data_IF_830687406716
#
_entry.id   IF_830687406716
#
_cell.length_a   1.000
_cell.length_b   1.000
_cell.length_c   1.000
_cell.angle_alpha   90.00
_cell.angle_beta   90.00
_cell.angle_gamma   90.00
#
_symmetry.space_group_name_H-M   'P 1'
#
loop_
_entity.id
_entity.type
_entity.pdbx_description
1 polymer ?
#
# COMPACT_ATOMS: atom_id res chain seq x y z
N UNK A 1 36.24 -26.28 26.49
CA UNK A 1 35.00 -26.86 25.70
C UNK A 1 33.54 -25.88 26.72
N UNK A 2 33.60 -25.85 27.86
CA UNK A 2 32.27 -24.61 28.46
C UNK A 2 32.48 -23.26 28.01
N UNK A 3 33.82 -22.78 27.51
CA UNK A 3 34.13 -21.06 27.69
C UNK A 3 33.96 -20.95 26.24
N UNK A 4 33.71 -21.73 25.23
CA UNK A 4 33.08 -21.27 23.59
C UNK A 4 31.47 -21.49 23.30
N UNK A 5 31.10 -22.95 23.88
CA UNK A 5 29.74 -22.52 24.17
C UNK A 5 28.89 -20.80 24.62
N UNK A 6 29.69 -20.15 26.22
CA UNK A 6 29.29 -19.12 26.74
C UNK A 6 29.32 -17.76 25.18
N UNK A 7 30.48 -18.06 24.84
CA UNK A 7 30.96 -16.82 23.76
C UNK A 7 29.96 -17.11 22.22
N UNK A 8 29.33 -18.15 22.12
CA UNK A 8 28.27 -18.42 21.08
C UNK A 8 27.03 -18.03 21.62
N UNK A 9 26.94 -18.30 23.04
CA UNK A 9 25.55 -17.08 23.61
C UNK A 9 25.27 -15.80 23.19
N UNK A 10 26.67 -15.33 23.40
CA UNK A 10 26.30 -13.85 23.84
C UNK A 10 26.64 -13.30 22.59
N UNK A 11 27.53 -13.67 21.47
CA UNK A 11 26.85 -13.53 19.85
C UNK A 11 25.60 -13.77 19.68
N UNK A 12 24.91 -14.88 19.97
CA UNK A 12 23.31 -14.81 19.06
C UNK A 12 22.69 -13.95 19.92
N UNK A 13 23.11 -13.02 21.37
CA UNK A 13 22.14 -12.04 22.00
C UNK A 13 21.67 -10.51 21.28
N UNK A 14 22.97 -10.01 20.20
CA UNK A 14 23.40 -8.82 19.59
C UNK A 14 22.67 -8.76 18.53
N UNK A 15 22.01 -9.54 18.04
CA UNK A 15 20.80 -9.03 16.44
C UNK A 15 19.82 -8.92 17.40
N UNK A 16 19.69 -7.69 17.99
CA UNK A 16 18.58 -6.66 18.17
C UNK A 16 18.16 -6.06 16.39
N UNK A 17 17.52 -6.48 16.35
CA UNK A 17 16.43 -6.32 14.83
C UNK A 17 16.73 -4.86 14.93
N UNK A 18 17.29 -4.51 14.36
CA UNK A 18 17.68 -3.36 13.62
C UNK A 18 15.98 -2.33 13.46
N UNK A 19 15.95 -0.90 14.29
CA UNK A 19 14.74 -0.85 13.54
C UNK A 19 14.32 -0.53 12.48
N UNK A 20 13.55 -1.80 11.28
CA UNK A 20 13.51 -0.97 9.78
C UNK A 20 12.49 -0.10 9.63
N UNK A 21 12.32 1.13 10.47
CA UNK A 21 11.46 2.13 9.96
C UNK A 21 12.16 3.57 10.16
N UNK A 22 13.69 3.38 11.13
CA UNK A 22 14.66 4.49 11.42
C UNK A 22 14.47 5.47 10.20
N UNK A 23 14.79 6.70 9.88
CA UNK A 23 15.06 7.49 9.49
C UNK A 23 13.60 8.00 8.71
N UNK A 24 14.42 9.03 6.99
CA UNK A 24 13.08 10.00 6.51
C UNK A 24 12.74 8.81 5.75
N UNK A 25 11.24 8.72 5.39
CA UNK A 25 10.99 8.07 4.59
C UNK A 25 10.02 9.34 3.34
N UNK A 26 9.90 8.73 2.28
CA UNK A 26 9.13 9.84 1.47
C UNK A 26 7.51 8.68 1.28
N UNK A 27 6.29 9.21 1.45
CA UNK A 27 5.17 8.08 1.73
C UNK A 27 3.73 8.64 1.24
N UNK A 28 3.24 8.01 0.10
CA UNK A 28 1.97 7.94 -0.86
C UNK A 28 0.43 8.89 0.31
N UNK A 29 0.88 8.95 1.54
CA UNK A 29 0.08 9.53 2.46
C UNK A 29 0.07 10.16 3.99
N UNK A 30 -0.14 11.20 4.31
CA UNK A 30 -0.14 11.35 6.03
C UNK A 30 -0.11 10.19 6.68
N UNK A 31 1.34 9.48 7.75
CA UNK A 31 0.56 8.54 8.94
C UNK A 31 0.26 8.86 9.91
N UNK A 32 -1.00 7.92 9.90
CA UNK A 32 -2.18 8.33 11.48
C UNK A 32 -3.67 8.32 10.79
N UNK A 33 -4.22 7.96 11.66
CA UNK A 33 -5.97 8.15 11.30
C UNK A 33 -6.20 9.37 11.49
N UNK A 34 -6.49 10.55 10.17
CA UNK A 34 -7.43 11.47 10.04
C UNK A 34 -8.23 11.05 9.54
N UNK A 35 -9.82 11.45 9.61
CA UNK A 35 -10.69 10.83 9.17
C UNK A 35 -11.54 10.77 7.77
N UNK A 36 -10.17 12.31 6.95
CA UNK A 36 -10.51 12.36 5.32
C UNK A 36 -9.34 11.77 4.78
N UNK A 37 -8.19 10.52 5.39
CA UNK A 37 -6.75 10.00 4.88
C UNK A 37 -6.92 8.80 5.51
N UNK A 38 -7.49 8.06 6.05
CA UNK A 38 -7.04 6.77 6.59
C UNK A 38 -7.13 5.92 5.70
N UNK A 39 -5.56 5.43 5.59
CA UNK A 39 -5.35 4.85 4.34
C UNK A 39 -4.76 3.47 5.00
N UNK A 40 -5.29 2.34 4.48
CA UNK A 40 -5.30 1.18 4.87
C UNK A 40 -3.89 0.30 4.64
N UNK A 41 -3.11 1.20 3.70
CA UNK A 41 -1.95 1.04 3.47
C UNK A 41 -1.40 2.27 3.25
N UNK A 42 0.29 2.51 3.63
CA UNK A 42 1.12 3.07 3.57
C UNK A 42 2.51 2.50 2.85
N UNK A 43 3.01 3.33 1.63
CA UNK A 43 3.81 3.05 0.95
C UNK A 43 5.10 4.04 1.30
N UNK A 44 6.44 3.71 1.73
CA UNK A 44 7.33 4.21 2.31
C UNK A 44 8.29 3.49 1.48
N UNK A 45 8.99 4.90 1.09
CA UNK A 45 10.29 4.75 -0.25
C UNK A 45 11.53 6.26 0.45
N UNK A 46 12.34 5.07 0.27
CA UNK A 46 13.76 6.33 0.28
C UNK A 46 13.87 6.92 -1.29
N UNK A 47 13.52 7.78 -1.11
CA UNK A 47 13.84 8.86 -2.99
C UNK A 47 14.27 9.99 -1.96
N UNK A 48 15.46 10.51 -2.52
CA UNK A 48 16.26 11.63 -2.03
C UNK A 48 16.20 12.75 -3.43
N UNK A 49 15.47 12.25 -4.40
CA UNK A 49 14.93 13.44 -5.89
C UNK A 49 13.95 14.04 -6.08
N UNK A 50 12.90 13.45 -4.74
CA UNK A 50 11.35 14.40 -4.28
C UNK A 50 11.40 15.57 -4.06
N UNK A 51 10.83 16.59 -4.99
CA UNK A 51 10.98 18.05 -5.02
C UNK A 51 9.57 18.35 -3.99
N UNK A 52 8.42 17.61 -3.71
CA UNK A 52 7.10 18.09 -3.17
C UNK A 52 7.00 16.73 -2.81
N UNK A 53 6.04 16.31 -1.77
CA UNK A 53 5.12 14.84 -1.29
C UNK A 53 4.82 15.17 0.04
N UNK A 54 4.83 13.94 0.38
CA UNK A 54 4.93 13.84 2.20
C UNK A 54 6.04 12.94 2.53
N UNK A 55 6.34 13.30 3.88
CA UNK A 55 7.40 12.76 4.26
C UNK A 55 7.08 12.19 5.46
N UNK A 56 7.76 11.54 5.56
CA UNK A 56 8.08 11.05 7.45
C UNK A 56 9.30 10.58 8.17
N UNK A 57 9.42 10.81 8.77
CA UNK A 57 10.44 10.97 9.59
C UNK A 57 10.39 10.00 11.33
N UNK A 58 11.07 8.83 11.26
CA UNK A 58 11.14 8.30 12.17
C UNK A 58 12.41 8.48 13.53
N UNK A 59 12.27 9.26 14.22
CA UNK A 59 13.14 9.11 15.46
C UNK A 59 13.67 8.40 16.73
N UNK A 60 14.18 7.90 16.49
CA UNK A 60 14.52 6.88 18.11
C UNK A 60 15.03 7.92 19.27
N UNK A 61 14.35 8.29 19.72
CA UNK A 61 14.81 9.40 20.77
C UNK A 61 14.05 8.67 21.92
N UNK A 62 14.21 8.98 23.20
CA UNK A 62 13.51 8.37 24.11
C UNK A 62 11.84 7.65 24.34
N UNK A 63 11.19 8.97 23.46
CA UNK A 63 9.99 8.25 22.90
C UNK A 63 9.48 7.64 22.08
N UNK A 64 10.46 7.40 20.72
CA UNK A 64 10.11 7.06 19.96
C UNK A 64 9.16 7.53 18.72
N UNK A 65 9.83 8.93 18.65
CA UNK A 65 8.36 9.91 17.68
C UNK A 65 8.49 9.71 16.34
N UNK A 66 7.69 9.94 16.09
CA UNK A 66 7.61 10.25 14.06
C UNK A 66 6.70 11.54 13.56
N UNK A 67 6.71 12.27 12.91
CA UNK A 67 6.34 12.79 12.16
C UNK A 67 6.26 12.89 10.59
N UNK A 68 4.60 12.83 10.10
CA UNK A 68 4.43 12.61 8.93
C UNK A 68 4.05 14.04 8.75
N UNK A 69 4.42 14.62 6.98
CA UNK A 69 4.23 16.26 6.83
C UNK A 69 4.22 16.51 5.84
N UNK A 70 3.79 17.47 4.75
CA UNK A 70 3.63 17.23 3.34
C UNK A 70 4.73 18.40 3.29
N UNK A 71 5.78 18.32 2.27
CA UNK A 71 6.69 19.24 2.03
C UNK A 71 6.77 20.17 0.01
N UNK A 72 6.85 21.27 0.19
CA UNK A 72 6.66 22.06 -1.14
C UNK A 72 7.31 22.83 -1.27
N UNK A 73 8.25 23.40 -2.64
CA UNK A 73 9.28 24.14 -2.75
C UNK A 73 8.74 25.63 -2.93
N UNK A 74 7.15 25.72 -2.72
CA UNK A 74 6.65 26.60 -3.01
C UNK A 74 5.60 27.35 -1.82
N UNK A 75 5.62 28.03 -0.85
CA UNK A 75 5.10 28.72 0.29
C UNK A 75 3.73 29.10 0.04
N UNK A 76 2.99 28.84 -0.88
CA UNK A 76 1.34 29.05 -1.41
C UNK A 76 0.50 28.03 -0.99
N UNK A 77 1.45 27.01 -0.47
CA UNK A 77 0.98 25.51 -0.38
C UNK A 77 -0.07 25.46 0.86
N UNK A 78 -1.24 24.04 1.24
CA UNK A 78 -1.42 23.99 2.75
C UNK A 78 -1.08 22.80 2.65
N UNK A 79 -0.11 23.24 3.79
CA UNK A 79 0.91 21.96 4.57
C UNK A 79 0.37 21.59 6.00
N UNK A 80 0.25 20.27 5.93
CA UNK A 80 -0.69 19.49 6.92
C UNK A 80 0.66 18.50 7.81
N UNK A 81 0.09 18.41 8.37
CA UNK A 81 1.07 17.36 9.62
C UNK A 81 0.72 16.55 10.68
N UNK A 82 1.56 15.27 10.62
CA UNK A 82 0.40 14.85 11.47
C UNK A 82 1.68 14.30 12.68
N UNK A 83 1.87 14.16 14.29
CA UNK A 83 2.72 13.95 14.66
C UNK A 83 2.55 13.09 15.83
N UNK A 84 3.25 11.88 16.34
CA UNK A 84 2.67 11.14 17.52
C UNK A 84 3.75 10.80 17.80
N UNK A 85 3.77 8.96 18.60
CA UNK A 85 4.90 8.11 19.04
C UNK A 85 4.37 6.79 18.02
N UNK A 86 5.66 5.78 18.13
CA UNK A 86 5.49 4.58 17.48
C UNK A 86 6.17 3.48 18.36
N UNK A 87 5.77 2.31 18.10
CA UNK A 87 6.30 1.25 19.35
C UNK A 87 6.33 -0.17 18.32
N UNK A 88 7.37 -0.26 18.21
CA UNK A 88 7.63 -2.20 17.70
C UNK A 88 7.04 -3.04 17.93
N UNK A 89 6.15 -3.12 18.20
CA UNK A 89 5.17 -4.04 19.48
C UNK A 89 5.84 -5.74 19.17
N UNK A 90 5.94 -5.92 17.65
CA UNK A 90 6.91 -7.51 17.30
C UNK A 90 7.66 -7.24 16.21
N UNK A 91 8.66 -7.90 15.95
CA UNK A 91 9.62 -8.13 14.60
C UNK A 91 9.08 -7.48 13.49
N UNK A 92 7.49 -8.27 13.27
CA UNK A 92 6.63 -7.07 12.13
C UNK A 92 5.83 -6.36 12.11
N UNK A 93 5.51 -5.42 13.50
CA UNK A 93 4.66 -4.99 13.82
C UNK A 93 4.98 -3.72 14.50
N UNK A 94 4.63 -2.98 13.62
CA UNK A 94 4.45 -1.59 14.63
C UNK A 94 3.23 -0.92 14.89
N UNK A 95 2.73 -0.41 15.94
CA UNK A 95 1.58 0.56 16.41
C UNK A 95 1.99 1.92 16.40
N UNK A 96 1.56 2.83 15.42
CA UNK A 96 1.57 4.32 15.54
C UNK A 96 0.19 4.88 16.41
N UNK A 97 0.54 5.76 16.86
CA UNK A 97 -0.31 6.78 17.86
C UNK A 97 0.16 7.95 17.85
N UNK A 98 -1.09 8.59 16.89
CA UNK A 98 -0.79 9.73 16.32
C UNK A 98 -1.50 11.12 17.35
N UNK A 99 -1.00 12.13 18.11
CA UNK A 99 -1.33 12.90 19.12
C UNK A 99 -2.03 14.22 18.30
N UNK A 100 -0.96 14.57 17.21
CA UNK A 100 -1.48 16.05 17.03
C UNK A 100 -1.82 16.00 15.24
N UNK A 101 -2.41 17.09 14.51
CA UNK A 101 -2.37 17.02 13.61
C UNK A 101 -2.14 19.18 13.80
N UNK A 102 -1.61 19.36 12.96
CA UNK A 102 -1.23 20.82 12.07
C UNK A 102 -1.64 20.73 10.75
N UNK A 103 -1.88 22.13 10.74
CA UNK A 103 -2.78 22.37 8.95
C UNK A 103 -2.55 24.52 8.82
N UNK A 104 -1.50 24.45 8.27
CA UNK A 104 -1.25 25.92 7.71
C UNK A 104 -0.77 26.08 6.37
N UNK A 105 -0.62 27.38 6.39
CA UNK A 105 -0.34 27.77 4.82
C UNK A 105 -2.14 28.73 4.13
N UNK A 106 -1.57 28.31 2.69
CA UNK A 106 -2.69 29.08 2.01
C UNK A 106 -4.07 28.45 2.21
N UNK A 107 -4.26 28.11 3.52
CA UNK A 107 -5.73 27.50 4.10
C UNK A 107 -6.17 28.09 5.35
N UNK A 108 -7.05 27.59 5.80
CA UNK A 108 -7.80 27.52 7.34
C UNK A 108 -6.51 26.67 8.25
N UNK A 109 -6.35 27.68 8.70
CA UNK A 109 -5.15 26.95 9.95
C UNK A 109 -6.24 26.25 11.12
N UNK A 110 -5.10 24.98 11.48
CA UNK A 110 -6.16 23.88 12.11
C UNK A 110 -4.92 23.06 13.12
N UNK A 111 -4.98 23.56 14.31
CA UNK A 111 -4.29 22.44 15.39
C UNK A 111 -5.40 21.52 16.16
N UNK A 112 -5.49 20.55 16.15
CA UNK A 112 -6.39 19.39 16.78
C UNK A 112 -5.05 18.51 17.52
N UNK A 113 -5.38 18.32 18.78
CA UNK A 113 -4.99 17.11 19.66
C UNK A 113 -6.19 15.77 19.13
N UNK A 114 -5.11 14.86 18.47
CA UNK A 114 -5.57 13.51 18.51
C UNK A 114 -5.90 12.38 19.70
N UNK A 115 -7.43 12.76 19.38
CA UNK A 115 -7.30 11.43 20.87
C UNK A 115 -7.90 9.64 20.31
N UNK A 116 -7.51 8.92 21.21
CA UNK A 116 -7.32 7.55 20.68
C UNK A 116 -7.37 7.04 18.99
N UNK A 117 -6.43 7.91 18.79
CA UNK A 117 -5.87 7.72 16.91
C UNK A 117 -4.75 6.73 16.83
N UNK A 118 -4.44 5.55 17.44
CA UNK A 118 -3.71 4.52 17.57
C UNK A 118 -4.33 3.49 16.45
N UNK A 119 -3.51 2.95 15.68
CA UNK A 119 -3.63 1.62 15.25
C UNK A 119 -2.10 0.89 14.85
N UNK A 120 -2.57 -0.25 14.52
CA UNK A 120 -1.17 -1.66 14.20
C UNK A 120 -1.31 -1.57 12.86
N UNK A 121 0.13 -1.85 12.57
CA UNK A 121 0.31 -1.72 11.24
C UNK A 121 1.67 -3.04 10.90
N UNK A 122 1.54 -3.84 9.78
CA UNK A 122 2.46 -5.09 9.54
C UNK A 122 3.45 -4.00 9.02
N UNK A 123 4.46 -4.58 9.04
CA UNK A 123 5.85 -4.27 8.25
C UNK A 123 6.15 -5.42 6.96
N UNK A 124 5.86 -5.01 5.84
CA UNK A 124 6.03 -5.51 4.78
C UNK A 124 7.46 -5.08 3.99
N UNK A 125 8.14 -5.54 4.42
CA UNK A 125 9.72 -5.23 3.76
C UNK A 125 9.84 -5.81 2.12
N UNK A 126 10.15 -4.74 1.07
CA UNK A 126 10.76 -4.92 0.15
C UNK A 126 11.78 -4.94 -0.15
N UNK A 127 12.67 -4.03 0.26
CA UNK A 127 14.05 -3.97 0.50
C UNK A 127 14.42 -3.12 1.07
N UNK A 128 15.52 -2.22 1.59
CA UNK A 128 16.18 -1.65 1.96
C UNK A 128 15.63 0.11 1.99
N UNK A 129 15.16 0.34 0.75
CA UNK A 129 14.80 1.79 0.38
C UNK A 129 13.27 1.45 0.31
N UNK A 130 12.17 0.52 0.04
CA UNK A 130 10.60 -0.01 0.46
C UNK A 130 10.46 -0.67 1.21
N UNK A 131 9.36 -0.14 2.11
CA UNK A 131 8.56 -0.65 2.82
C UNK A 131 7.31 -0.14 2.78
N UNK A 132 6.03 -1.42 3.29
CA UNK A 132 4.59 -1.06 2.90
C UNK A 132 4.48 -1.37 4.64
N UNK A 133 3.70 -0.45 5.10
CA UNK A 133 2.87 -0.52 6.85
C UNK A 133 1.30 -0.66 6.19
N UNK A 134 0.93 -2.33 6.11
CA UNK A 134 -0.20 -2.43 6.12
C UNK A 134 -1.11 -2.77 7.74
N UNK A 135 -2.02 -1.65 7.81
CA UNK A 135 -3.18 -1.90 8.72
C UNK A 135 -3.78 -3.26 9.47
N UNK A 136 -3.34 -3.50 10.15
CA UNK A 136 -3.63 -5.03 11.11
C UNK A 136 -4.58 -4.95 11.95
N UNK A 137 -5.46 -5.65 11.83
CA UNK A 137 -6.78 -5.75 13.10
C UNK A 137 -6.33 -7.15 14.03
N UNK A 138 -6.13 -8.21 12.67
CA UNK A 138 -5.88 -9.63 13.44
C UNK A 138 -4.64 -9.84 14.41
N UNK A 139 -3.49 -9.03 13.48
CA UNK A 139 -2.08 -9.30 13.58
C UNK A 139 -1.58 -10.83 12.89
N UNK A 140 -1.91 -10.66 11.81
CA UNK A 140 -2.32 -12.09 11.14
C UNK A 140 -1.14 -12.09 9.82
N UNK A 141 0.38 -12.33 10.44
CA UNK A 141 0.89 -12.01 9.34
C UNK A 141 1.08 -12.61 7.81
N UNK A 142 0.33 -13.82 8.07
CA UNK A 142 -0.27 -14.38 6.30
C UNK A 142 -1.13 -13.35 5.72
N UNK A 143 -2.08 -12.80 6.29
CA UNK A 143 -3.17 -12.06 5.82
C UNK A 143 -2.71 -10.49 5.16
N UNK A 144 -2.21 -10.40 6.11
CA UNK A 144 -1.20 -8.72 6.29
C UNK A 144 -0.31 -8.67 5.33
N UNK A 145 0.69 -9.74 4.98
CA UNK A 145 1.67 -10.02 3.79
C UNK A 145 0.74 -10.21 2.47
N UNK A 146 -0.37 -11.36 2.61
CA UNK A 146 -1.03 -11.35 0.89
C UNK A 146 -1.75 -9.75 0.47
N UNK A 147 -1.97 -9.08 1.32
CA UNK A 147 -2.38 -7.57 1.11
C UNK A 147 -1.21 -6.50 0.50
N UNK A 148 -0.29 -6.55 1.25
CA UNK A 148 0.81 -6.16 0.85
C UNK A 148 1.12 -6.55 -0.77
N UNK A 149 1.26 -7.97 -0.82
CA UNK A 149 1.55 -8.60 -2.28
C UNK A 149 0.91 -8.21 -3.30
N UNK A 150 -0.78 -8.28 -2.86
CA UNK A 150 -1.82 -7.78 -4.00
C UNK A 150 -1.95 -6.48 -3.90
N UNK A 151 -0.71 -5.09 -3.47
CA UNK A 151 -1.03 -3.60 -3.72
C UNK A 151 0.04 -3.96 -4.55
N UNK A 152 1.11 -4.40 -4.37
CA UNK A 152 2.66 -4.75 -5.20
C UNK A 152 2.10 -5.50 -6.41
N UNK A 153 1.49 -6.10 -6.36
CA UNK A 153 0.99 -6.53 -7.58
C UNK A 153 0.31 -5.34 -8.61
N UNK A 154 -0.69 -5.16 -8.19
CA UNK A 154 -1.66 -4.08 -8.55
C UNK A 154 -1.01 -2.71 -8.92
N UNK A 155 -0.10 -1.86 -8.01
CA UNK A 155 0.66 -1.18 -8.44
C UNK A 155 1.58 -1.31 -9.69
N UNK A 156 2.39 -2.57 -9.30
CA UNK A 156 3.39 -3.05 -10.57
C UNK A 156 2.26 -3.11 -11.73
N UNK A 157 1.21 -3.64 -11.88
CA UNK A 157 -0.01 -3.39 -13.50
C UNK A 157 0.10 -2.64 -13.37
N UNK A 158 -0.39 -1.34 -12.80
CA UNK A 158 -0.82 -0.04 -12.89
C UNK A 158 0.77 0.88 -13.81
N UNK A 159 1.93 0.96 -12.98
CA UNK A 159 2.95 1.85 -13.43
C UNK A 159 3.74 0.99 -14.62
N UNK A 160 3.61 -0.50 -14.46
CA UNK A 160 3.98 -0.51 -15.73
C UNK A 160 3.50 -1.58 -17.40
N UNK A 161 2.34 -2.10 -16.80
CA UNK A 161 0.66 -2.28 -17.91
C UNK A 161 0.18 -1.43 -18.53
N UNK A 162 -0.39 -0.63 -17.58
CA UNK A 162 -0.99 0.58 -17.98
C UNK A 162 -0.85 1.80 -18.71
N UNK A 163 0.12 2.26 -17.92
CA UNK A 163 0.90 3.47 -18.59
C UNK A 163 1.29 3.11 -20.22
N UNK A 164 1.68 1.93 -20.99
CA UNK A 164 1.94 1.52 -22.24
C UNK A 164 0.50 0.61 -22.77
N UNK A 165 -0.21 0.43 -22.15
CA UNK A 165 -1.32 -0.17 -22.83
C UNK A 165 -2.59 0.28 -22.64
N UNK A 166 -3.37 0.30 -23.78
CA UNK A 166 -4.66 0.96 -24.19
C UNK A 166 -5.65 -0.21 -23.04
N UNK A 167 -6.44 -0.03 -22.50
CA UNK A 167 -7.88 -0.89 -21.79
C UNK A 167 -8.07 -2.01 -23.04
N UNK A 168 -8.43 -3.26 -22.55
CA UNK A 168 -8.64 -3.92 -23.39
C UNK A 168 -10.61 -4.20 -23.43
N UNK A 169 -10.86 -3.46 -22.24
CA UNK A 169 -12.38 -3.29 -22.29
C UNK A 169 -12.47 -1.73 -21.32
N UNK A 170 -13.27 -1.00 -22.17
CA UNK A 170 -13.75 0.15 -21.11
C UNK A 170 -15.30 -0.20 -21.06
N UNK A 171 -16.04 0.61 -19.95
CA UNK A 171 -17.93 0.24 -19.76
C UNK A 171 -18.12 1.44 -18.94
N UNK A 172 -19.02 1.75 -19.13
CA UNK A 172 -19.58 2.67 -17.75
C UNK A 172 -20.09 2.11 -16.48
N UNK A 173 -19.35 2.60 -15.58
CA UNK A 173 -19.40 2.34 -14.43
C UNK A 173 -20.72 2.24 -13.73
N UNK A 174 -22.14 2.89 -14.41
CA UNK A 174 -23.45 2.92 -14.12
C UNK A 174 -24.42 1.72 -14.78
N UNK A 175 -23.73 1.37 -15.84
CA UNK A 175 -24.24 0.17 -16.44
C UNK A 175 -23.72 -1.18 -15.94
N UNK A 176 -23.14 -0.79 -14.92
CA UNK A 176 -22.12 -2.26 -14.67
C UNK A 176 -23.32 -3.64 -13.68
N UNK A 177 -23.45 -4.21 -14.10
CA UNK A 177 -23.34 -5.65 -13.48
C UNK A 177 -22.48 -5.81 -12.36
N UNK A 178 -23.15 -6.76 -11.24
CA UNK A 178 -22.37 -6.97 -10.47
C UNK A 178 -21.00 -7.32 -10.37
N UNK A 179 -19.77 -7.28 -10.07
CA UNK A 179 -18.41 -6.85 -10.59
C UNK A 179 -17.64 -8.11 -11.12
N UNK A 180 -18.96 -9.23 -10.00
CA UNK A 180 -18.20 -11.10 -10.63
C UNK A 180 -18.86 -11.34 -12.26
N UNK A 181 -20.17 -10.83 -12.84
CA UNK A 181 -20.54 -11.12 -14.25
C UNK A 181 -19.80 -10.51 -14.73
N UNK A 182 -19.11 -9.19 -14.43
CA UNK A 182 -18.50 -8.51 -15.67
C UNK A 182 -17.22 -9.07 -15.88
N UNK A 183 -16.26 -9.44 -14.46
CA UNK A 183 -15.17 -10.75 -14.82
C UNK A 183 -15.49 -11.83 -15.60
N UNK A 184 -16.49 -12.33 -15.56
CA UNK A 184 -17.33 -13.24 -16.01
C UNK A 184 -17.14 -12.80 -17.62
N UNK A 185 -17.49 -11.94 -18.13
CA UNK A 185 -17.67 -11.57 -19.09
C UNK A 185 -16.55 -11.07 -19.95
N UNK A 186 -15.27 -10.65 -19.29
CA UNK A 186 -13.99 -10.21 -19.21
C UNK A 186 -13.30 -11.49 -19.82
N UNK A 187 -13.35 -12.52 -18.94
CA UNK A 187 -12.91 -14.02 -18.94
C UNK A 187 -13.44 -14.71 -20.36
N UNK A 188 -15.02 -14.47 -20.64
CA UNK A 188 -15.57 -14.81 -21.86
C UNK A 188 -14.96 -14.39 -23.44
N UNK A 189 -15.30 -13.07 -23.10
CA UNK A 189 -14.77 -11.98 -24.49
C UNK A 189 -13.75 -11.92 -24.88
N UNK A 190 -12.53 -11.24 -23.84
CA UNK A 190 -11.28 -10.55 -24.16
C UNK A 190 -10.30 -12.16 -23.86
N UNK A 191 -10.39 -13.15 -22.28
CA UNK A 191 -9.82 -13.86 -22.50
C UNK A 191 -9.97 -15.27 -23.42
N UNK A 192 -11.10 -15.15 -23.74
CA UNK A 192 -11.64 -16.29 -24.32
C UNK A 192 -11.78 -17.77 -23.81
N UNK A 193 -12.10 -17.53 -22.57
CA UNK A 193 -11.52 -18.70 -21.68
C UNK A 193 -12.74 -19.15 -21.92
N UNK A 194 -13.13 -20.68 -22.01
CA UNK A 194 -14.71 -21.77 -22.47
C UNK A 194 -14.51 -22.57 -20.61
N UNK A 195 -13.94 -22.67 -19.81
CA UNK A 195 -13.81 -23.21 -18.51
C UNK A 195 -13.13 -22.33 -17.95
N UNK A 196 -13.19 -21.69 -17.07
CA UNK A 196 -12.53 -20.92 -15.62
C UNK A 196 -13.24 -20.86 -14.27
N UNK A 197 -12.72 -20.44 -14.07
CA UNK A 197 -12.52 -20.03 -12.20
C UNK A 197 -12.12 -19.00 -11.83
N UNK A 198 -13.11 -18.12 -11.11
CA UNK A 198 -12.41 -16.72 -10.49
C UNK A 198 -12.11 -17.41 -8.89
N UNK A 199 -10.95 -17.34 -8.42
CA UNK A 199 -9.93 -17.75 -7.27
C UNK A 199 -10.02 -17.08 -6.30
N UNK A 200 -10.24 -15.95 -6.30
CA UNK A 200 -9.80 -14.76 -5.79
C UNK A 200 -10.29 -13.46 -6.14
N UNK A 201 -11.07 -12.13 -5.45
CA UNK A 201 -10.31 -10.87 -5.77
C UNK A 201 -10.13 -10.30 -4.62
N UNK A 202 -9.68 -9.28 -4.79
CA UNK A 202 -9.12 -8.19 -3.38
C UNK A 202 -9.50 -6.81 -4.17
N UNK A 203 -10.25 -5.66 -3.41
CA UNK A 203 -10.51 -4.29 -3.50
C UNK A 203 -9.21 -3.81 -3.07
N UNK A 204 -8.52 -2.86 -3.26
CA UNK A 204 -7.96 -1.90 -2.45
C UNK A 204 -8.59 -0.60 -2.38
N UNK A 205 -8.68 -1.08 -0.26
CA UNK A 205 -9.60 0.34 -0.33
C UNK A 205 -8.79 1.83 -0.20
N UNK A 206 -8.03 1.60 -0.84
CA UNK A 206 -7.49 3.16 -0.74
C UNK A 206 -7.22 3.75 -2.49
N UNK A 207 -7.66 2.68 -3.27
CA UNK A 207 -8.02 2.95 -4.88
C UNK A 207 -9.48 2.41 -5.33
N UNK A 208 -9.85 3.02 -6.15
CA UNK A 208 -11.30 2.69 -6.74
C UNK A 208 -11.00 1.66 -7.84
N UNK A 209 -9.90 0.60 -7.40
CA UNK A 209 -9.65 -0.73 -7.72
C UNK A 209 -9.62 -1.64 -7.53
N UNK A 210 -10.01 -3.13 -8.45
CA UNK A 210 -10.19 -4.43 -7.98
C UNK A 210 -9.31 -5.44 -8.99
N UNK A 211 -9.00 -6.38 -8.42
CA UNK A 211 -7.90 -7.42 -8.67
C UNK A 211 -8.49 -8.32 -8.56
N UNK A 212 -8.72 -9.57 -9.75
CA UNK A 212 -9.56 -10.79 -10.28
C UNK A 212 -8.43 -11.77 -10.63
N UNK A 213 -7.87 -12.94 -9.51
CA UNK A 213 -7.46 -13.84 -10.07
C UNK A 213 -8.49 -14.89 -11.00
N UNK A 214 -8.61 -15.39 -12.22
CA UNK A 214 -8.81 -15.70 -12.74
C UNK A 214 -8.19 -17.46 -13.80
N UNK A 215 -8.36 -18.40 -13.26
CA UNK A 215 -7.88 -19.95 -13.49
C UNK A 215 -8.32 -19.80 -14.90
N UNK A 216 -8.08 -20.23 -15.81
CA UNK A 216 -8.50 -21.17 -16.82
C UNK A 216 -8.04 -22.94 -16.46
N UNK A 217 -9.37 -23.56 -16.38
CA UNK A 217 -9.27 -24.76 -15.92
C UNK A 217 -9.30 -26.05 -16.59
N UNK A 218 -8.77 -25.44 -18.22
CA UNK A 218 -8.25 -26.45 -19.39
C UNK A 218 -6.57 -25.92 -19.44
N UNK A 219 -6.23 -25.55 -19.12
CA UNK A 219 -4.89 -24.93 -19.33
C UNK A 219 -4.41 -24.96 -17.57
N UNK A 220 -4.71 -24.52 -16.78
CA UNK A 220 -4.15 -24.34 -15.45
C UNK A 220 -3.71 -22.92 -15.22
N UNK A 221 -3.36 -22.17 -16.28
CA UNK A 221 -3.32 -20.96 -16.29
C UNK A 221 -3.94 -20.21 -15.49
N UNK A 222 -3.53 -18.85 -14.62
CA UNK A 222 -3.76 -17.78 -14.13
C UNK A 222 -3.66 -16.28 -14.84
N UNK A 223 -4.66 -15.63 -15.00
CA UNK A 223 -4.88 -14.28 -15.28
C UNK A 223 -5.29 -13.61 -14.28
N UNK A 224 -4.41 -12.29 -14.09
CA UNK A 224 -4.73 -11.62 -13.54
C UNK A 224 -5.87 -10.57 -14.16
N UNK A 225 -6.80 -10.17 -13.54
CA UNK A 225 -7.86 -9.16 -14.13
C UNK A 225 -7.78 -7.61 -13.28
N UNK A 226 -7.88 -6.72 -13.49
CA UNK A 226 -7.51 -5.43 -12.83
C UNK A 226 -8.38 -4.69 -13.62
N UNK A 227 -9.80 -4.11 -12.72
CA UNK A 227 -10.68 -3.32 -12.92
C UNK A 227 -10.42 -1.55 -12.06
N UNK A 228 -10.24 -0.92 -12.78
CA UNK A 228 -10.55 0.52 -12.09
C UNK A 228 -11.36 1.45 -12.92
N UNK A 229 -11.68 1.53 -11.62
CA UNK A 229 -13.00 2.64 -12.55
C UNK A 229 -12.34 4.06 -11.65
N UNK A 230 -12.74 5.46 -12.67
CA UNK A 230 -12.81 6.62 -12.86
C UNK A 230 -13.37 7.42 -13.27
N UNK A 231 -13.74 9.07 -13.11
CA UNK A 231 -14.32 9.71 -13.83
C UNK A 231 -13.60 10.32 -15.09
N UNK A 232 -13.87 10.32 -16.18
CA UNK A 232 -13.61 10.61 -17.67
C UNK A 232 -13.62 11.95 -17.56
N UNK A 233 -13.15 12.53 -18.60
CA UNK A 233 -13.27 13.94 -18.96
C UNK A 233 -14.41 14.49 -19.25
N UNK A 234 -15.12 13.68 -19.23
CA UNK A 234 -16.63 13.94 -19.72
C UNK A 234 -17.96 14.05 -18.49
N UNK A 235 -16.91 13.45 -17.19
CA UNK A 235 -17.02 13.70 -15.70
C UNK A 235 -18.49 12.43 -15.72
N UNK A 236 -18.26 11.70 -16.96
CA UNK A 236 -19.08 10.15 -16.18
C UNK A 236 -17.95 8.74 -15.86
N UNK A 237 -18.93 8.37 -14.85
CA UNK A 237 -17.80 7.21 -14.08
C UNK A 237 -17.52 6.09 -15.06
N UNK A 238 -16.41 5.41 -15.61
CA UNK A 238 -16.10 4.57 -16.37
C UNK A 238 -14.94 3.20 -15.42
N UNK A 239 -15.24 2.00 -16.15
CA UNK A 239 -14.07 1.44 -15.42
C UNK A 239 -12.98 0.80 -16.80
N UNK A 240 -12.21 0.77 -16.59
CA UNK A 240 -10.95 0.33 -17.54
C UNK A 240 -10.89 -1.18 -16.88
N UNK A 241 -10.78 -2.15 -17.85
CA UNK A 241 -9.91 -3.41 -17.84
C UNK A 241 -8.88 -4.04 -18.11
N UNK A 242 -7.97 -4.37 -17.17
CA UNK A 242 -6.70 -4.79 -17.69
C UNK A 242 -6.47 -6.51 -17.35
N UNK A 243 -5.47 -7.08 -18.04
CA UNK A 243 -5.19 -8.35 -17.88
C UNK A 243 -4.08 -8.34 -17.62
N UNK A 244 -3.29 -9.33 -16.78
CA UNK A 244 -1.46 -9.59 -16.68
C UNK A 244 -1.68 -11.25 -16.48
N UNK A 245 -0.14 -11.52 -17.04
CA UNK A 245 -0.78 -13.04 -16.95
C UNK A 245 0.40 -13.40 -15.68
N UNK A 246 0.63 -14.49 -15.08
CA UNK A 246 1.74 -14.55 -13.68
C UNK A 246 3.18 -14.42 -14.20
N UNK A 247 3.59 -14.65 -15.30
CA UNK A 247 5.01 -14.50 -16.08
C UNK A 247 5.00 -13.08 -16.24
N UNK A 248 4.11 -12.57 -16.81
CA UNK A 248 4.80 -11.15 -16.97
C UNK A 248 4.76 -10.59 -15.27
N UNK A 249 4.04 -10.78 -14.34
CA UNK A 249 4.02 -10.51 -12.78
C UNK A 249 5.19 -10.58 -12.30
N UNK A 250 6.09 -11.86 -12.80
CA UNK A 250 6.94 -12.56 -12.26
C UNK A 250 8.26 -11.29 -12.41
N UNK A 251 7.95 -11.72 -13.86
CA UNK A 251 9.36 -10.08 -14.50
C UNK A 251 9.62 -8.81 -13.78
N UNK A 252 8.20 -8.10 -13.14
CA UNK A 252 8.38 -7.49 -12.41
C UNK A 252 8.90 -6.80 -10.68
N UNK A 253 8.58 -8.36 -10.15
CA UNK A 253 9.48 -8.53 -9.20
C UNK A 253 10.95 -8.70 -8.97
N UNK A 254 11.68 -9.54 -10.31
CA UNK A 254 12.86 -9.25 -10.50
C UNK A 254 13.55 -7.99 -10.53
#
# INVERSE_FOLDING_TARGET
MKHILITLLLCASSMYAQNPLKGEWITNSLLGKFKEEDSNLFELTKDEDEIAGIATVFEKNDKNQYKSFYFAPCGNDCFKSISGTFELIAPSYVRLNALTFEQYGDCEKKNKTLHNDTADYYIYKVSDKKIFLVKSTSKNEKEDGEKAKNYLLVTGIKENVLYNRKPKMKVDAKAIAPLPAQIEKYATDILHLKKFKILAYNQLEDRAAWVFAVKDLTTGAITYVTQENYIDAEGKEVADFFDCTEAEIKKFRE
#
